data_IF_600984406021
#
_entry.id   IF_600984406021
#
_cell.length_a   1.000
_cell.length_b   1.000
_cell.length_c   1.000
_cell.angle_alpha   90.00
_cell.angle_beta   90.00
_cell.angle_gamma   90.00
#
_symmetry.space_group_name_H-M   'P 1'
#
loop_
_entity.id
_entity.type
_entity.pdbx_description
1 polymer ?
#
# COMPACT_ATOMS: atom_id res chain seq x y z
N UNK A 1 14.98 21.04 -15.33
CA UNK A 1 15.77 20.91 -14.19
C UNK A 1 15.26 20.58 -13.20
N UNK A 2 14.44 19.19 -13.23
CA UNK A 2 14.58 17.92 -12.31
C UNK A 2 14.84 18.30 -10.63
N UNK A 3 13.95 18.55 -10.13
CA UNK A 3 13.94 17.78 -8.57
C UNK A 3 14.11 16.52 -8.64
N UNK A 4 15.25 16.17 -8.18
CA UNK A 4 15.84 15.03 -7.40
C UNK A 4 15.31 15.01 -6.26
N UNK A 5 13.99 15.07 -5.89
CA UNK A 5 13.25 14.50 -4.36
C UNK A 5 13.84 12.82 -4.55
N UNK A 6 14.66 12.66 -3.61
CA UNK A 6 15.52 11.39 -3.74
C UNK A 6 14.37 10.91 -2.45
N UNK A 7 14.27 9.09 -2.87
CA UNK A 7 13.64 8.51 -1.78
C UNK A 7 14.63 8.00 -1.01
N UNK A 8 15.86 8.75 -0.32
CA UNK A 8 16.83 8.37 0.61
C UNK A 8 16.64 8.07 1.70
N UNK A 9 15.45 8.46 2.44
CA UNK A 9 15.32 8.07 3.53
C UNK A 9 14.63 7.67 4.40
N UNK A 10 14.47 6.17 4.02
CA UNK A 10 13.51 5.60 4.55
C UNK A 10 14.38 4.00 4.37
N UNK A 11 15.73 4.25 4.08
CA UNK A 11 16.53 2.46 4.16
C UNK A 11 17.32 3.14 5.52
N UNK A 12 17.74 4.51 5.84
CA UNK A 12 18.73 5.24 7.08
C UNK A 12 17.85 4.49 8.54
N UNK A 13 16.63 4.36 8.84
CA UNK A 13 16.04 4.64 9.93
C UNK A 13 16.29 2.19 10.28
N UNK A 14 16.43 1.56 9.34
CA UNK A 14 16.89 -0.03 9.72
C UNK A 14 18.07 0.09 11.10
N UNK A 15 18.77 1.39 10.83
CA UNK A 15 20.04 1.16 11.29
C UNK A 15 20.14 1.38 13.12
N UNK A 16 18.30 1.73 13.53
CA UNK A 16 18.14 2.52 14.65
C UNK A 16 16.99 1.59 16.32
N UNK A 17 16.80 0.32 15.58
CA UNK A 17 15.66 -0.04 16.56
C UNK A 17 15.92 -1.78 16.88
N UNK A 18 16.15 -1.64 18.11
CA UNK A 18 16.05 -2.58 19.24
C UNK A 18 16.27 -3.96 19.30
N UNK A 19 17.51 -4.06 19.73
CA UNK A 19 17.58 -6.14 20.69
C UNK A 19 17.95 -7.00 19.63
N UNK A 20 18.98 -6.85 19.34
CA UNK A 20 19.39 -8.08 18.64
C UNK A 20 18.66 -9.90 18.93
N UNK A 21 17.27 -10.03 18.67
CA UNK A 21 17.28 -11.70 18.68
C UNK A 21 18.18 -12.00 17.48
N UNK A 22 19.29 -13.04 17.43
CA UNK A 22 20.36 -13.07 16.37
C UNK A 22 18.96 -14.26 14.99
N UNK A 23 18.11 -14.58 15.55
CA UNK A 23 16.85 -15.16 14.88
C UNK A 23 16.48 -14.36 14.01
N UNK A 24 16.61 -14.05 12.42
CA UNK A 24 15.89 -13.55 11.92
C UNK A 24 14.33 -13.84 11.61
N UNK A 25 13.08 -13.09 12.20
CA UNK A 25 12.31 -13.94 11.95
C UNK A 25 11.78 -13.78 10.54
N UNK A 26 10.83 -15.01 10.62
CA UNK A 26 10.47 -15.21 9.36
C UNK A 26 9.23 -14.06 8.51
N UNK A 27 8.51 -13.26 9.59
CA UNK A 27 7.67 -11.94 9.59
C UNK A 27 8.94 -11.01 8.48
N UNK A 28 9.67 -10.67 9.12
CA UNK A 28 10.52 -9.67 9.15
C UNK A 28 11.56 -9.68 7.55
N UNK A 29 12.09 -11.15 7.42
CA UNK A 29 12.37 -11.78 6.49
C UNK A 29 11.48 -11.80 4.99
N UNK A 30 10.38 -12.06 5.09
CA UNK A 30 9.13 -11.49 3.93
C UNK A 30 9.13 -10.21 3.90
N UNK A 31 9.24 -9.25 5.08
CA UNK A 31 8.64 -7.86 4.37
C UNK A 31 9.85 -7.06 3.87
N UNK A 32 11.23 -7.50 4.29
CA UNK A 32 12.67 -7.42 3.43
C UNK A 32 12.52 -8.43 1.78
N UNK A 33 12.08 -9.15 1.79
CA UNK A 33 11.57 -9.69 0.16
C UNK A 33 10.71 -8.98 -0.54
N UNK A 34 9.69 -8.49 0.33
CA UNK A 34 8.71 -8.04 -0.82
C UNK A 34 9.07 -6.43 -1.08
N UNK A 35 9.83 -5.71 0.04
CA UNK A 35 10.49 -4.84 -0.27
C UNK A 35 11.41 -4.22 -1.54
N UNK A 36 12.13 -5.50 -1.67
CA UNK A 36 13.73 -5.70 -1.97
C UNK A 36 13.38 -6.15 -3.38
N UNK A 37 12.45 -6.75 -3.87
CA UNK A 37 11.52 -7.45 -5.05
C UNK A 37 11.95 -6.73 -6.30
N UNK A 38 12.02 -5.31 -6.62
CA UNK A 38 12.55 -5.20 -7.99
C UNK A 38 14.01 -4.80 -7.64
N UNK A 39 15.03 -4.77 -6.66
CA UNK A 39 16.34 -5.87 -6.85
C UNK A 39 16.88 -6.29 -7.43
N UNK A 40 16.08 -7.87 -7.12
CA UNK A 40 16.47 -8.88 -7.33
C UNK A 40 15.90 -9.39 -8.66
N UNK A 41 17.13 -9.86 -9.40
CA UNK A 41 17.16 -10.13 -10.84
C UNK A 41 16.15 -11.39 -11.28
N UNK A 42 16.38 -12.21 -10.45
CA UNK A 42 15.43 -13.35 -10.44
C UNK A 42 14.26 -13.42 -9.85
N UNK A 43 13.24 -13.28 -10.33
CA UNK A 43 12.04 -13.47 -10.04
C UNK A 43 11.58 -14.84 -10.05
N UNK A 44 11.53 -15.78 -10.25
CA UNK A 44 10.90 -16.77 -9.81
C UNK A 44 12.17 -17.29 -8.64
N UNK A 45 13.08 -17.31 -8.41
CA UNK A 45 13.93 -17.47 -7.04
C UNK A 45 13.32 -16.83 -5.58
N UNK A 46 12.86 -15.18 -6.19
CA UNK A 46 11.81 -14.39 -5.25
C UNK A 46 10.73 -14.81 -5.00
N UNK A 47 9.75 -15.21 -6.07
CA UNK A 47 8.80 -16.16 -5.69
C UNK A 47 8.54 -17.37 -4.87
N UNK A 48 9.68 -18.59 -5.03
CA UNK A 48 9.93 -19.60 -4.26
C UNK A 48 10.40 -18.96 -3.25
N UNK A 49 11.32 -18.15 -2.46
CA UNK A 49 11.56 -17.89 -1.44
C UNK A 49 10.59 -17.13 -0.31
N UNK A 50 9.77 -16.28 -1.19
CA UNK A 50 8.17 -15.47 -0.44
C UNK A 50 7.32 -16.61 -0.01
N UNK A 51 7.03 -17.90 -0.94
CA UNK A 51 6.86 -18.79 -0.69
C UNK A 51 6.93 -19.59 0.66
N UNK A 52 8.13 -19.78 0.62
CA UNK A 52 8.59 -21.26 1.84
C UNK A 52 8.80 -19.58 2.99
N UNK A 53 8.88 -18.48 2.71
CA UNK A 53 8.56 -17.43 4.34
C UNK A 53 6.89 -17.76 4.75
N UNK A 54 6.05 -17.75 3.12
CA UNK A 54 4.54 -17.58 3.84
C UNK A 54 4.09 -18.85 4.32
N UNK A 55 4.84 -20.08 3.85
CA UNK A 55 4.50 -21.46 4.48
C UNK A 55 4.96 -21.58 5.58
N UNK A 56 5.94 -21.02 6.01
CA UNK A 56 6.60 -20.99 7.81
C UNK A 56 6.01 -20.26 8.28
N UNK A 57 4.92 -18.71 8.39
CA UNK A 57 4.01 -17.92 9.07
C UNK A 57 2.86 -18.85 9.29
N UNK A 58 2.54 -19.36 7.82
CA UNK A 58 1.18 -20.56 8.06
C UNK A 58 1.24 -21.53 9.29
N UNK A 59 2.64 -22.12 9.34
CA UNK A 59 2.64 -23.04 10.21
C UNK A 59 2.94 -22.52 11.41
N UNK A 60 3.48 -21.33 11.39
CA UNK A 60 3.57 -20.82 12.96
C UNK A 60 1.98 -19.42 13.06
N UNK A 61 0.97 -19.88 13.15
CA UNK A 61 0.21 -18.97 12.57
C UNK A 61 0.40 -17.33 12.93
N UNK A 62 1.16 -16.82 12.20
CA UNK A 62 1.61 -15.49 12.11
C UNK A 62 1.72 -14.55 10.99
N UNK A 63 0.95 -14.88 10.50
CA UNK A 63 0.67 -14.36 9.08
C UNK A 63 -0.35 -12.95 9.18
N UNK A 64 -0.63 -12.72 10.11
CA UNK A 64 -1.31 -11.69 10.37
C UNK A 64 -0.79 -10.97 11.36
N UNK A 65 0.58 -10.88 11.36
CA UNK A 65 1.82 -9.82 12.22
C UNK A 65 1.86 -8.36 11.84
N UNK A 66 2.02 -7.88 12.56
CA UNK A 66 2.21 -6.28 12.15
C UNK A 66 3.57 -5.73 12.50
N UNK A 67 4.53 -5.03 11.64
CA UNK A 67 4.94 -4.17 12.24
C UNK A 67 4.99 -3.27 13.21
N UNK A 68 6.53 -2.48 13.67
CA UNK A 68 5.88 -1.47 14.71
C UNK A 68 5.31 -0.02 14.33
N UNK A 69 5.18 0.02 13.10
CA UNK A 69 4.00 0.96 12.36
C UNK A 69 2.73 0.63 12.22
N UNK A 70 2.17 -0.81 12.71
CA UNK A 70 0.98 -1.47 12.86
C UNK A 70 1.00 -1.69 11.36
N UNK A 71 1.76 -1.92 10.30
CA UNK A 71 1.29 -2.75 8.90
C UNK A 71 1.89 -3.88 9.08
N UNK A 72 0.47 -4.51 8.34
CA UNK A 72 0.21 -6.01 7.81
C UNK A 72 1.52 -6.26 6.10
N UNK A 73 1.64 -7.14 6.11
CA UNK A 73 2.18 -7.34 4.85
C UNK A 73 1.22 -6.94 3.61
N UNK A 74 -0.03 -6.82 3.85
CA UNK A 74 -0.76 -6.43 2.78
C UNK A 74 -0.40 -4.79 2.61
N UNK A 75 -0.23 -4.42 3.89
CA UNK A 75 0.51 -2.66 3.32
C UNK A 75 1.77 -2.38 2.78
N UNK A 76 2.67 -3.32 3.43
CA UNK A 76 3.83 -3.20 2.53
C UNK A 76 3.65 -3.34 1.08
N UNK A 77 3.09 -4.67 0.73
CA UNK A 77 2.37 -4.72 -0.69
C UNK A 77 2.25 -3.42 -1.57
N UNK A 78 1.26 -2.40 -0.30
CA UNK A 78 0.69 -1.56 -0.88
C UNK A 78 1.15 -0.49 -0.77
N UNK A 79 2.80 -0.43 -0.49
CA UNK A 79 3.76 0.67 -0.31
C UNK A 79 4.63 0.13 -1.75
N UNK A 80 5.41 -1.02 -1.93
CA UNK A 80 6.52 -1.55 -3.02
C UNK A 80 6.12 -1.01 -3.98
N UNK A 81 7.01 -0.76 -4.56
CA UNK A 81 7.10 -0.30 -6.30
C UNK A 81 6.64 -1.20 -7.41
N UNK A 82 6.85 -2.57 -7.19
CA UNK A 82 6.47 -3.97 -8.16
C UNK A 82 5.05 -4.42 -7.46
N UNK A 83 4.43 -3.73 -7.74
CA UNK A 83 2.71 -4.26 -7.11
C UNK A 83 2.24 -5.48 -7.88
N UNK A 84 2.62 -5.34 -9.36
CA UNK A 84 2.27 -6.22 -10.54
C UNK A 84 2.69 -7.21 -10.13
N UNK A 85 3.98 -7.73 -9.69
CA UNK A 85 4.14 -9.15 -9.23
C UNK A 85 3.40 -10.20 -8.27
N UNK A 86 3.06 -9.37 -7.52
CA UNK A 86 2.39 -9.63 -6.37
C UNK A 86 1.09 -10.01 -6.24
N UNK A 87 0.10 -9.26 -7.68
CA UNK A 87 -1.18 -9.70 -7.90
C UNK A 87 -0.79 -10.70 -9.14
N UNK A 88 0.45 -11.39 -9.64
CA UNK A 88 0.59 -11.94 -10.72
C UNK A 88 0.42 -13.25 -10.93
N UNK A 89 0.11 -14.35 -11.65
CA UNK A 89 0.03 -15.94 -11.60
C UNK A 89 1.68 -16.21 -11.05
N UNK A 90 2.63 -15.64 -11.38
CA UNK A 90 4.31 -15.71 -10.97
C UNK A 90 4.00 -15.86 -9.35
N UNK A 91 3.33 -14.90 -8.68
CA UNK A 91 3.27 -14.79 -7.34
C UNK A 91 1.86 -14.21 -6.98
N UNK A 92 0.97 -14.97 -6.57
CA UNK A 92 -0.38 -14.83 -6.13
C UNK A 92 -0.40 -14.71 -4.76
N UNK A 93 0.55 -13.60 -4.24
CA UNK A 93 0.55 -13.63 -2.38
C UNK A 93 0.16 -12.57 -1.88
N UNK A 94 -0.78 -11.51 -3.00
CA UNK A 94 -2.07 -10.88 -2.59
C UNK A 94 -3.12 -11.74 -2.20
N UNK A 95 -3.82 -12.46 -3.69
CA UNK A 95 -4.56 -13.01 -3.32
C UNK A 95 -4.84 -13.78 -2.30
N UNK A 96 -3.76 -14.47 -2.39
CA UNK A 96 -3.77 -15.67 -1.37
C UNK A 96 -3.78 -15.24 0.55
N UNK A 97 -3.31 -13.75 0.59
CA UNK A 97 -3.09 -13.17 2.20
C UNK A 97 -4.45 -12.83 2.38
N UNK A 98 -5.17 -12.00 1.26
CA UNK A 98 -6.52 -12.14 1.33
C UNK A 98 -7.66 -12.91 1.81
N UNK A 99 -7.67 -14.14 0.89
CA UNK A 99 -8.16 -15.50 1.28
C UNK A 99 -7.92 -16.30 2.62
N UNK A 100 -6.89 -15.82 3.10
CA UNK A 100 -6.22 -16.41 4.75
C UNK A 100 -6.84 -15.45 5.68
N UNK A 101 -6.64 -14.39 5.48
CA UNK A 101 -6.95 -13.18 6.42
C UNK A 101 -7.61 -11.75 5.85
N UNK A 102 -8.87 -12.32 5.47
CA UNK A 102 -9.96 -11.26 4.82
C UNK A 102 -10.23 -9.83 6.13
N UNK A 103 -10.04 -9.92 6.52
CA UNK A 103 -9.73 -8.72 8.16
C UNK A 103 -8.93 -7.58 7.61
N UNK A 104 -7.43 -8.07 7.31
CA UNK A 104 -6.37 -7.71 7.09
C UNK A 104 -6.51 -6.26 6.07
N UNK A 105 -7.97 -6.65 5.53
CA UNK A 105 -7.94 -5.25 4.25
C UNK A 105 -8.49 -3.59 4.90
N UNK A 106 -9.55 -4.18 6.01
CA UNK A 106 -9.96 -2.92 6.94
C UNK A 106 -8.91 -2.75 8.40
N UNK A 107 -7.90 -3.50 8.37
CA UNK A 107 -7.02 -3.49 9.49
C UNK A 107 -6.51 -2.16 9.29
N UNK A 108 -6.20 -1.07 10.41
CA UNK A 108 -5.78 0.26 10.43
C UNK A 108 -3.85 -0.16 11.03
N UNK A 109 -3.12 0.55 10.26
CA UNK A 109 -1.42 0.76 10.94
C UNK A 109 -1.72 1.83 11.97
N UNK A 110 -0.70 2.22 12.39
CA UNK A 110 -0.65 2.83 13.95
C UNK A 110 -0.77 5.14 12.96
N UNK A 111 -0.90 5.00 11.83
CA UNK A 111 -1.46 6.07 11.20
C UNK A 111 -3.19 6.02 11.24
N UNK A 112 -3.39 5.13 10.81
CA UNK A 112 -5.11 4.78 10.64
C UNK A 112 -5.32 4.82 9.51
N UNK A 113 -4.22 4.72 8.70
CA UNK A 113 -4.25 3.97 7.31
C UNK A 113 -4.53 2.69 7.11
N UNK A 114 -5.60 2.07 5.87
CA UNK A 114 -6.16 1.04 5.99
C UNK A 114 -4.78 1.08 4.08
N UNK A 115 -4.47 -0.79 3.65
CA UNK A 115 -4.15 -0.93 2.80
C UNK A 115 -4.79 -0.17 1.63
N UNK A 116 -5.53 -0.10 1.14
CA UNK A 116 -6.46 0.93 -0.07
C UNK A 116 -5.89 2.13 0.34
N UNK A 117 -5.66 3.20 1.45
CA UNK A 117 -5.17 4.80 1.46
C UNK A 117 -3.44 4.30 1.25
N UNK A 118 -2.72 3.33 1.29
CA UNK A 118 -1.18 3.50 1.13
C UNK A 118 -1.38 3.11 -0.86
N UNK A 119 -2.52 2.29 -1.24
CA UNK A 119 -1.89 1.93 -2.41
C UNK A 119 -2.39 3.53 -3.23
N UNK A 120 -3.12 3.60 -2.70
CA UNK A 120 -3.55 5.35 -3.42
C UNK A 120 -2.32 6.47 -3.55
N UNK A 121 -2.14 6.59 -1.77
CA UNK A 121 -1.12 7.43 -1.23
C UNK A 121 0.03 7.11 -2.53
N UNK A 122 0.40 6.10 -2.67
CA UNK A 122 1.92 5.31 -3.73
C UNK A 122 1.33 5.31 -4.85
N UNK A 123 0.21 6.23 -5.14
CA UNK A 123 -0.01 6.02 -6.74
C UNK A 123 -0.01 4.40 -7.46
N UNK A 124 -0.31 3.67 -7.03
CA UNK A 124 -0.76 2.51 -7.43
C UNK A 124 -1.60 1.62 -8.50
N UNK A 125 -0.84 1.05 -9.49
CA UNK A 125 -1.81 0.59 -10.34
C UNK A 125 -3.23 -0.33 -10.41
N UNK A 126 -3.86 0.24 -11.34
CA UNK A 126 -5.10 -0.26 -11.13
C UNK A 126 -5.76 -1.74 -10.86
N UNK A 127 -4.79 -2.64 -11.22
CA UNK A 127 -4.89 -3.90 -11.50
C UNK A 127 -4.98 -4.22 -9.87
N UNK A 128 -3.97 -3.71 -9.31
CA UNK A 128 -3.70 -4.24 -7.45
C UNK A 128 -5.49 -3.20 -6.82
N UNK A 129 -5.32 -2.03 -7.31
CA UNK A 129 -6.72 -1.54 -6.67
C UNK A 129 -8.23 -2.16 -6.79
N UNK A 130 -8.22 -2.85 -7.96
CA UNK A 130 -9.25 -3.59 -8.60
C UNK A 130 -9.36 -4.72 -7.53
N UNK A 131 -8.43 -5.33 -7.50
CA UNK A 131 -7.91 -6.66 -6.30
C UNK A 131 -8.36 -6.37 -4.92
N UNK A 132 -7.93 -5.07 -4.43
CA UNK A 132 -8.46 -5.52 -3.03
C UNK A 132 -9.79 -4.09 -2.52
N UNK A 133 -10.55 -3.89 -4.38
CA UNK A 133 -11.87 -3.67 -3.90
C UNK A 133 -12.67 -4.45 -4.38
N UNK A 134 -12.60 -5.35 -4.99
CA UNK A 134 -13.22 -6.80 -5.45
C UNK A 134 -13.39 -7.55 -4.09
N UNK A 135 -12.04 -7.52 -3.40
CA UNK A 135 -12.11 -8.35 -2.27
C UNK A 135 -12.53 -7.60 -0.77
N UNK A 136 -12.56 -6.57 -0.85
CA UNK A 136 -13.41 -5.51 0.07
C UNK A 136 -14.26 -4.28 -0.25
N UNK A 137 -15.03 -4.70 -0.60
CA UNK A 137 -16.12 -2.86 -1.26
C UNK A 137 -16.10 -2.19 0.18
N UNK A 138 -16.19 -2.39 1.08
CA UNK A 138 -16.20 -1.86 2.95
C UNK A 138 -14.83 -0.96 2.75
N UNK A 139 -13.91 -1.26 1.85
CA UNK A 139 -12.37 -0.61 2.17
C UNK A 139 -12.60 0.79 1.61
N UNK A 140 -13.59 1.02 0.75
CA UNK A 140 -13.66 2.16 -0.40
C UNK A 140 -14.61 3.65 1.00
N UNK A 141 -15.10 2.99 1.97
CA UNK A 141 -16.39 3.27 2.80
C UNK A 141 -15.35 3.74 3.80
N UNK A 142 -14.24 3.54 4.23
CA UNK A 142 -13.63 3.63 5.56
C UNK A 142 -12.36 4.75 5.48
N UNK A 143 -12.98 5.65 6.27
CA UNK A 143 -12.33 7.11 6.24
C UNK A 143 -10.58 7.15 7.27
N UNK A 144 -9.91 7.45 6.73
CA UNK A 144 -8.64 7.55 7.52
C UNK A 144 -8.79 8.15 8.72
N UNK A 145 -7.79 8.05 9.97
CA UNK A 145 -8.05 8.49 11.10
C UNK A 145 -7.32 10.20 11.31
N UNK A 146 -6.44 9.99 10.39
CA UNK A 146 -5.39 11.24 9.69
C UNK A 146 -6.32 12.67 9.49
N UNK A 147 -6.78 12.32 8.19
CA UNK A 147 -7.48 13.56 7.55
C UNK A 147 -9.10 13.31 7.62
N UNK A 148 -9.33 12.33 8.58
CA UNK A 148 -10.74 11.74 8.16
C UNK A 148 -11.43 11.28 6.57
N UNK A 149 -10.49 11.43 5.23
CA UNK A 149 -10.68 11.20 3.88
C UNK A 149 -11.22 9.79 3.87
N UNK A 150 -11.72 9.60 3.06
CA UNK A 150 -12.31 8.24 2.22
C UNK A 150 -11.13 8.15 1.23
N UNK A 151 -10.59 7.32 0.66
CA UNK A 151 -10.19 6.92 -0.53
C UNK A 151 -10.05 7.55 -1.16
N UNK A 152 -11.60 7.64 -2.00
CA UNK A 152 -11.81 8.70 -3.05
C UNK A 152 -11.27 10.18 -3.09
N UNK A 153 -11.10 10.84 -1.86
CA UNK A 153 -11.46 11.90 -1.18
C UNK A 153 -9.56 12.22 -1.77
N UNK A 154 -8.55 11.40 -1.39
CA UNK A 154 -7.43 10.84 -1.27
C UNK A 154 -6.59 10.77 -2.39
N UNK A 155 -7.48 9.91 -3.60
CA UNK A 155 -7.56 10.22 -4.96
C UNK A 155 -8.17 11.39 -5.72
N UNK A 156 -8.74 12.40 -5.59
CA UNK A 156 -8.83 13.60 -5.82
C UNK A 156 -7.98 14.70 -5.21
N UNK A 157 -7.45 14.67 -4.34
CA UNK A 157 -6.49 15.36 -3.69
C UNK A 157 -5.18 15.26 -4.26
N UNK A 158 -4.78 13.88 -5.10
CA UNK A 158 -3.67 13.71 -5.38
C UNK A 158 -3.52 14.65 -6.80
N UNK A 159 -4.81 13.78 -7.51
CA UNK A 159 -4.94 14.91 -8.96
C UNK A 159 -4.83 16.29 -9.11
N UNK A 160 -5.01 16.69 -8.09
CA UNK A 160 -4.73 18.81 -7.69
C UNK A 160 -3.36 18.88 -7.38
N UNK A 161 -2.53 18.19 -7.25
CA UNK A 161 -0.89 18.51 -7.18
C UNK A 161 -0.54 18.66 -8.30
N UNK A 162 -0.58 17.89 -9.30
CA UNK A 162 -0.57 18.07 -10.72
C UNK A 162 -0.64 19.13 -11.80
N UNK A 163 -1.56 19.99 -11.57
CA UNK A 163 -1.58 21.19 -12.45
C UNK A 163 -1.04 22.49 -11.71
N UNK A 164 -0.02 22.75 -11.65
CA UNK A 164 1.05 23.68 -12.10
C UNK A 164 0.76 24.33 -13.53
N UNK A 165 -0.27 23.88 -14.04
CA UNK A 165 -0.76 24.66 -15.26
C UNK A 165 -2.51 25.57 -14.76
N UNK A 166 -1.98 26.32 -14.55
CA UNK A 166 -3.65 27.52 -14.55
C UNK A 166 -4.62 27.25 -13.97
N UNK A 167 -5.02 27.41 -12.66
CA UNK A 167 -6.02 27.91 -12.01
C UNK A 167 -6.39 28.98 -11.65
N UNK A 168 -6.20 30.07 -12.94
CA UNK A 168 -7.01 31.49 -13.28
C UNK A 168 -8.36 31.05 -14.21
N UNK A 169 -8.69 30.71 -14.34
CA UNK A 169 -9.85 30.38 -15.25
C UNK A 169 -11.15 29.63 -14.91
N UNK A 170 -11.81 29.07 -13.60
CA UNK A 170 -12.64 28.94 -13.27
C UNK A 170 -13.37 30.11 -12.36
N UNK A 171 -12.93 31.19 -12.90
CA UNK A 171 -13.93 32.08 -12.52
C UNK A 171 -15.49 32.23 -13.08
N UNK A 172 -15.80 31.76 -13.95
CA UNK A 172 -17.02 31.96 -14.90
C UNK A 172 -17.67 30.55 -15.31
N UNK A 173 -18.23 30.11 -14.63
CA UNK A 173 -19.49 29.48 -14.50
C UNK A 173 -20.34 29.91 -13.55
N UNK A 174 -20.93 30.74 -14.22
CA UNK A 174 -22.42 31.86 -14.18
C UNK A 174 -23.04 30.76 -13.99
N UNK A 175 -23.77 29.84 -13.51
CA UNK A 175 -24.99 29.13 -13.47
C UNK A 175 -26.21 30.42 -12.60
N UNK A 176 -26.64 30.91 -13.68
CA UNK A 176 -28.04 32.17 -13.42
C UNK A 176 -28.88 31.34 -13.67
N UNK A 177 -29.14 30.76 -12.26
CA UNK A 177 -30.63 30.79 -11.65
C UNK A 177 -31.51 31.51 -11.91
N UNK A 178 -32.70 31.20 -12.97
CA UNK A 178 -33.63 32.92 -13.11
C UNK A 178 -34.50 32.49 -11.85
N UNK A 179 -34.64 33.43 -11.30
CA UNK A 179 -35.60 33.89 -9.51
C UNK A 179 -36.72 34.45 -10.69
N UNK A 180 -37.83 33.31 -10.50
CA UNK A 180 -39.42 33.44 -10.98
C UNK A 180 -39.57 34.85 -10.21
N UNK A 181 -40.52 35.56 -10.08
CA UNK A 181 -40.99 36.33 -9.77
C UNK A 181 -42.65 37.06 -10.75
#
# INVERSE_FOLDING_TARGET
MDGENTIEGWWDDCSSRSSINPYIDSAEALRAAICCAHKLTNKMDLSKLIWILVQNLVVQNDLDSVDEDGNTFVHWICMCIETDFFVSEECPLLPFLIAEIPDVLLRRNNQGMIPLHLAIEHSKEWPLLRTLLVACPESAKTPNLKRKQMPLHAMISKSKGCHSYGLDELGNYGVRIPRRH
#
